data_IF_154893996886
#
_entry.id   IF_154893996886
#
_cell.length_a   1.000
_cell.length_b   1.000
_cell.length_c   1.000
_cell.angle_alpha   90.00
_cell.angle_beta   90.00
_cell.angle_gamma   90.00
#
_symmetry.space_group_name_H-M   'P 1'
#
loop_
_entity.id
_entity.type
_entity.pdbx_description
1 polymer ?
#
# COMPACT_ATOMS: atom_id res chain seq x y z
N UNK A 1 20.60 -6.96 0.50
CA UNK A 1 19.47 -7.86 -0.26
C UNK A 1 18.58 -8.76 0.30
N UNK A 2 19.77 -9.47 1.50
CA UNK A 2 19.25 -10.55 2.26
C UNK A 2 17.86 -10.49 3.24
N UNK A 3 17.70 -9.24 3.69
CA UNK A 3 17.05 -8.52 4.54
C UNK A 3 15.24 -9.08 3.34
N UNK A 4 15.33 -8.46 1.99
CA UNK A 4 14.41 -8.53 1.44
C UNK A 4 13.87 -9.99 1.18
N UNK A 5 14.90 -10.80 0.86
CA UNK A 5 14.49 -12.12 0.26
C UNK A 5 14.06 -12.70 1.51
N UNK A 6 14.68 -12.41 3.24
CA UNK A 6 13.88 -12.78 4.39
C UNK A 6 12.53 -12.60 4.65
N UNK A 7 12.11 -11.54 4.19
CA UNK A 7 10.94 -11.04 4.62
C UNK A 7 9.62 -11.53 3.54
N UNK A 8 10.23 -11.79 2.82
CA UNK A 8 9.38 -12.89 1.25
C UNK A 8 9.62 -14.38 1.72
N UNK A 9 10.83 -14.96 2.12
CA UNK A 9 10.67 -15.95 1.98
C UNK A 9 10.20 -16.73 3.21
N UNK A 10 10.11 -15.97 4.47
CA UNK A 10 9.83 -16.03 6.01
C UNK A 10 8.45 -16.69 5.61
N UNK A 11 7.49 -15.58 5.46
CA UNK A 11 6.55 -15.83 5.35
C UNK A 11 5.38 -16.87 4.11
N UNK A 12 6.63 -17.14 2.82
CA UNK A 12 6.21 -18.08 1.91
C UNK A 12 6.40 -19.27 2.77
N UNK A 13 7.62 -20.23 3.61
CA UNK A 13 7.42 -21.21 4.11
C UNK A 13 6.54 -20.97 5.35
N UNK A 14 6.33 -20.17 6.26
CA UNK A 14 5.01 -20.51 7.13
C UNK A 14 3.73 -21.14 6.01
N UNK A 15 3.92 -20.31 5.28
CA UNK A 15 2.03 -20.56 4.40
C UNK A 15 2.22 -22.40 4.44
N UNK A 16 3.09 -23.21 3.90
CA UNK A 16 3.58 -24.21 3.28
C UNK A 16 3.59 -25.15 4.44
N UNK A 17 3.65 -24.35 5.80
CA UNK A 17 4.06 -25.61 6.83
C UNK A 17 2.78 -26.11 7.27
N UNK A 18 2.78 -27.41 7.64
CA UNK A 18 1.48 -28.08 8.43
C UNK A 18 0.94 -27.50 9.83
N UNK A 19 2.29 -27.04 10.68
CA UNK A 19 1.74 -26.66 11.62
C UNK A 19 0.63 -26.11 12.07
N UNK A 20 -0.21 -26.07 13.07
CA UNK A 20 -1.11 -24.94 13.56
C UNK A 20 -0.45 -24.60 14.64
N UNK A 21 -0.84 -22.88 14.98
CA UNK A 21 0.01 -22.70 16.41
C UNK A 21 -1.69 -22.67 16.81
N UNK A 22 -1.32 -22.81 18.06
CA UNK A 22 -2.46 -22.39 19.11
C UNK A 22 -2.68 -20.86 19.15
N UNK A 23 -3.70 -20.66 19.53
CA UNK A 23 -4.28 -18.71 19.62
C UNK A 23 -3.36 -18.07 19.92
N UNK A 24 -2.64 -18.24 21.19
CA UNK A 24 -2.02 -17.27 21.86
C UNK A 24 -0.89 -17.41 21.13
N UNK A 25 0.27 -18.61 20.60
CA UNK A 25 1.62 -18.49 19.87
C UNK A 25 0.94 -17.66 18.60
N UNK A 26 -0.23 -17.98 17.85
CA UNK A 26 -0.67 -17.06 17.07
C UNK A 26 -0.62 -15.89 17.02
N UNK A 27 -1.17 -15.40 17.80
CA UNK A 27 -1.44 -13.74 18.28
C UNK A 27 0.12 -13.30 18.82
N UNK A 28 0.61 -13.65 19.55
CA UNK A 28 1.89 -13.44 19.80
C UNK A 28 3.07 -13.40 18.81
N UNK A 29 2.73 -14.29 17.85
CA UNK A 29 3.91 -14.39 16.57
C UNK A 29 2.96 -13.10 15.63
N UNK A 30 2.13 -12.82 15.56
CA UNK A 30 1.45 -11.88 14.39
C UNK A 30 2.15 -10.60 15.45
N UNK A 31 2.16 -10.38 16.68
CA UNK A 31 2.24 -9.17 17.27
C UNK A 31 3.53 -9.02 16.97
N UNK A 32 4.73 -9.82 17.48
CA UNK A 32 6.46 -10.14 17.56
C UNK A 32 6.15 -9.97 15.61
N UNK A 33 6.16 -10.18 14.53
CA UNK A 33 6.39 -9.70 13.26
C UNK A 33 5.40 -8.55 12.60
N UNK A 34 4.51 -8.09 13.13
CA UNK A 34 3.95 -6.36 13.07
C UNK A 34 4.92 -5.63 13.34
N UNK A 35 5.57 -5.98 14.80
CA UNK A 35 6.70 -4.95 15.54
C UNK A 35 7.94 -4.87 14.64
N UNK A 36 8.61 -6.55 14.29
CA UNK A 36 10.20 -6.25 13.67
C UNK A 36 9.64 -5.40 11.89
N UNK A 37 8.38 -5.95 11.25
CA UNK A 37 7.84 -5.63 10.41
C UNK A 37 8.02 -3.26 10.08
N UNK A 38 7.43 -3.34 11.18
CA UNK A 38 7.42 -1.85 11.75
C UNK A 38 8.60 -1.28 11.82
N UNK A 39 9.63 -1.78 12.65
CA UNK A 39 10.85 -1.22 12.98
C UNK A 39 11.49 -1.40 11.04
N UNK A 40 11.41 -2.47 10.79
CA UNK A 40 12.34 -2.90 8.93
C UNK A 40 11.72 -1.70 8.66
N UNK A 41 10.21 -1.29 7.93
CA UNK A 41 10.12 -0.17 6.94
C UNK A 41 10.10 1.06 8.07
N UNK A 42 10.04 1.42 9.08
CA UNK A 42 9.69 2.61 9.97
C UNK A 42 11.52 3.25 10.14
N UNK A 43 12.59 2.36 10.90
CA UNK A 43 13.64 2.85 10.90
C UNK A 43 14.83 2.61 9.78
N UNK A 44 14.00 2.33 8.84
CA UNK A 44 14.64 2.49 7.35
C UNK A 44 15.86 3.83 7.52
N UNK A 45 17.02 3.62 6.97
CA UNK A 45 18.03 5.08 6.49
C UNK A 45 18.23 4.88 5.01
N UNK A 46 18.20 5.80 4.60
CA UNK A 46 18.18 6.20 3.25
C UNK A 46 17.63 5.72 2.20
N UNK A 47 16.73 4.46 2.70
CA UNK A 47 15.87 3.80 1.62
C UNK A 47 14.80 4.12 1.59
N UNK A 48 14.81 3.96 0.06
CA UNK A 48 13.45 4.39 -0.52
C UNK A 48 13.58 5.51 -1.94
N UNK A 49 13.17 5.27 -3.19
CA UNK A 49 13.43 6.64 -3.83
C UNK A 49 13.18 7.94 -3.41
N UNK A 50 11.70 8.16 -2.40
CA UNK A 50 11.24 9.69 -2.46
C UNK A 50 11.77 9.71 -1.00
N UNK A 51 13.37 9.09 -0.22
CA UNK A 51 13.88 9.57 0.95
C UNK A 51 14.34 10.75 1.19
N UNK A 52 15.19 11.83 0.41
CA UNK A 52 15.55 13.13 0.41
C UNK A 52 14.10 14.16 0.42
N UNK A 53 13.11 13.32 -0.57
CA UNK A 53 11.14 14.21 -0.55
C UNK A 53 10.94 14.70 0.82
N UNK A 54 11.03 13.26 1.41
CA UNK A 54 10.27 13.43 2.63
C UNK A 54 11.24 13.94 3.75
N UNK A 55 12.34 13.70 3.85
CA UNK A 55 13.64 14.50 4.52
C UNK A 55 13.36 16.14 4.62
N UNK A 56 13.12 16.91 3.38
CA UNK A 56 12.82 18.15 3.00
C UNK A 56 11.68 18.34 3.22
N UNK A 57 10.30 17.93 3.23
CA UNK A 57 9.50 17.60 4.22
C UNK A 57 9.45 18.28 5.46
N UNK A 58 9.67 17.06 5.94
CA UNK A 58 10.10 17.12 7.45
C UNK A 58 11.29 18.33 8.08
N UNK A 59 11.92 18.68 7.57
CA UNK A 59 13.18 20.07 7.83
C UNK A 59 12.60 21.22 8.01
N UNK A 60 11.28 21.19 6.67
CA UNK A 60 10.48 22.34 6.94
C UNK A 60 9.48 22.58 8.08
N UNK A 61 9.08 21.40 8.06
CA UNK A 61 7.98 21.34 9.42
C UNK A 61 9.20 21.23 10.88
N UNK A 62 9.98 21.30 11.07
CA UNK A 62 11.07 21.60 11.71
C UNK A 62 11.31 23.27 11.92
N UNK A 63 11.10 23.25 13.67
CA UNK A 63 10.94 24.63 13.90
C UNK A 63 9.99 25.14 13.71
N UNK A 64 8.98 25.22 12.34
CA UNK A 64 7.66 26.06 11.95
C UNK A 64 6.42 25.64 12.79
N UNK A 65 6.10 26.64 12.62
CA UNK A 65 4.48 26.95 13.14
C UNK A 65 3.33 25.94 12.67
N UNK A 66 2.42 25.43 13.50
CA UNK A 66 1.40 23.94 13.64
C UNK A 66 0.79 24.31 11.92
N UNK A 67 0.05 25.80 12.23
CA UNK A 67 -0.62 26.68 11.14
C UNK A 67 -0.23 26.46 9.59
N UNK A 68 1.43 27.05 9.80
CA UNK A 68 1.89 26.91 8.20
C UNK A 68 2.44 25.23 7.68
N UNK A 69 2.54 24.15 8.88
CA UNK A 69 2.99 23.01 8.52
C UNK A 69 1.51 22.00 7.90
N UNK A 70 0.22 22.39 8.67
CA UNK A 70 -0.56 21.64 8.33
C UNK A 70 -1.56 21.92 7.24
N UNK A 71 -0.91 23.06 6.52
CA UNK A 71 -1.68 23.33 5.07
C UNK A 71 -0.40 23.61 4.18
N UNK A 72 0.61 23.33 4.53
CA UNK A 72 1.64 22.77 3.19
C UNK A 72 1.69 21.88 2.75
N UNK A 73 1.36 20.56 3.23
CA UNK A 73 1.73 18.87 2.51
C UNK A 73 0.13 18.58 3.14
N UNK A 74 -0.49 17.27 3.10
CA UNK A 74 -1.33 16.49 3.58
C UNK A 74 -1.41 16.18 4.83
N UNK A 75 -2.83 16.50 5.31
CA UNK A 75 -2.71 17.16 7.45
C UNK A 75 -2.08 16.12 8.13
N UNK A 76 -2.57 14.81 7.47
CA UNK A 76 -2.20 13.67 8.26
C UNK A 76 -0.96 13.46 8.52
N UNK A 77 -0.04 13.36 7.74
CA UNK A 77 1.75 13.34 7.21
C UNK A 77 1.93 14.79 7.62
N UNK A 78 1.54 16.27 7.65
CA UNK A 78 2.23 17.27 8.14
C UNK A 78 2.00 17.36 9.47
N UNK A 79 1.21 17.00 10.40
CA UNK A 79 0.69 16.71 11.60
C UNK A 79 2.01 15.27 12.29
N UNK A 80 2.09 14.13 11.62
CA UNK A 80 3.36 13.67 12.27
C UNK A 80 4.46 14.24 11.92
N UNK A 81 4.87 14.37 10.91
CA UNK A 81 6.26 15.72 10.89
C UNK A 81 6.31 16.59 12.02
N UNK A 82 5.19 17.33 12.32
CA UNK A 82 5.36 18.42 13.07
C UNK A 82 5.57 17.59 14.39
N UNK A 83 4.73 16.51 14.98
CA UNK A 83 4.88 16.00 16.23
C UNK A 83 6.07 15.42 16.52
N UNK A 84 6.71 14.87 15.34
CA UNK A 84 7.72 14.09 15.41
C UNK A 84 8.93 15.34 15.68
N UNK A 85 8.96 16.41 15.13
CA UNK A 85 9.90 17.23 15.47
C UNK A 85 9.71 17.96 16.42
N UNK A 86 8.77 17.89 17.15
CA UNK A 86 8.60 19.03 18.76
C UNK A 86 9.09 17.66 19.53
N UNK A 87 9.18 16.31 19.76
CA UNK A 87 9.53 15.22 20.10
C UNK A 87 10.94 14.56 19.81
N UNK A 88 11.64 15.70 19.19
CA UNK A 88 12.92 14.93 18.61
C UNK A 88 13.11 13.64 18.01
N UNK A 89 12.21 12.90 17.79
CA UNK A 89 12.29 11.73 16.55
C UNK A 89 12.84 11.97 15.16
N UNK A 90 12.63 12.81 14.92
CA UNK A 90 13.27 13.32 13.55
C UNK A 90 12.55 12.49 12.41
N UNK A 91 12.85 12.64 11.40
CA UNK A 91 12.19 11.62 10.29
C UNK A 91 11.95 10.11 10.65
N UNK A 92 12.74 9.50 11.41
CA UNK A 92 12.29 8.16 12.25
C UNK A 92 11.14 7.98 12.85
N UNK A 93 11.04 8.51 13.27
CA UNK A 93 9.34 8.67 14.63
C UNK A 93 8.38 8.74 13.11
N UNK A 94 8.15 9.54 12.09
CA UNK A 94 7.49 10.06 11.11
C UNK A 94 7.21 8.39 10.24
N UNK A 95 8.24 8.02 9.91
CA UNK A 95 8.24 6.61 9.24
C UNK A 95 7.71 5.46 10.10
N UNK A 96 8.13 5.66 11.05
CA UNK A 96 7.90 4.65 11.85
C UNK A 96 6.42 4.59 12.44
N UNK A 97 5.65 5.79 12.56
CA UNK A 97 3.98 6.07 13.07
C UNK A 97 3.46 5.44 11.76
N UNK A 98 3.90 6.21 10.52
CA UNK A 98 3.29 5.40 9.32
C UNK A 98 3.92 4.06 8.67
N UNK A 99 4.72 3.05 9.00
CA UNK A 99 4.73 1.87 9.15
C UNK A 99 4.31 1.21 9.89
N UNK A 100 3.46 1.82 10.95
CA UNK A 100 2.97 1.08 12.22
C UNK A 100 1.53 1.32 11.78
N UNK A 101 0.53 2.05 11.15
CA UNK A 101 -0.50 2.15 10.16
C UNK A 101 -0.67 1.64 9.25
N UNK A 102 0.73 1.36 8.63
CA UNK A 102 0.51 0.52 7.18
C UNK A 102 0.47 -1.42 7.39
N UNK A 103 1.43 -1.39 8.33
CA UNK A 103 1.52 -2.94 9.09
C UNK A 103 0.34 -3.29 9.57
N UNK A 104 -0.18 -2.23 10.75
CA UNK A 104 -1.85 -2.78 11.27
C UNK A 104 -2.94 -2.86 10.33
N UNK A 105 -2.99 -1.99 9.41
CA UNK A 105 -3.84 -2.09 8.39
C UNK A 105 -3.80 -3.57 7.51
N UNK A 106 -2.19 -3.81 6.93
CA UNK A 106 -2.00 -4.57 6.50
C UNK A 106 -3.01 -6.07 7.22
N UNK A 107 -2.14 -6.15 8.57
CA UNK A 107 -2.40 -7.04 9.47
C UNK A 107 -3.83 -7.68 9.52
N UNK A 108 -4.68 -6.56 9.58
CA UNK A 108 -6.47 -6.65 9.79
C UNK A 108 -6.84 -7.28 8.39
N UNK A 109 -6.21 -6.78 7.46
CA UNK A 109 -6.71 -7.27 6.28
C UNK A 109 -6.36 -8.83 6.01
N UNK A 110 -5.13 -9.19 5.94
CA UNK A 110 -4.96 -10.48 6.10
C UNK A 110 -5.14 -11.56 6.94
N UNK A 111 -6.10 -11.11 7.94
CA UNK A 111 -6.94 -12.01 8.74
C UNK A 111 -8.22 -11.86 8.43
N UNK A 112 -8.37 -11.24 7.20
CA UNK A 112 -9.92 -12.09 6.21
C UNK A 112 -9.43 -12.67 5.34
N UNK A 113 -8.46 -12.85 4.85
CA UNK A 113 -7.70 -14.02 3.93
C UNK A 113 -7.92 -15.33 4.24
N UNK A 114 -8.23 -16.36 3.63
CA UNK A 114 -8.24 -17.86 3.36
C UNK A 114 -6.55 -18.60 4.05
N UNK A 115 -5.63 -17.55 3.79
CA UNK A 115 -4.49 -17.77 4.52
C UNK A 115 -3.95 -16.83 4.70
N UNK A 116 -3.12 -16.16 5.88
CA UNK A 116 -2.66 -15.09 6.13
C UNK A 116 -1.32 -14.96 5.87
N UNK A 117 -0.12 -16.04 6.18
CA UNK A 117 0.93 -16.43 5.78
C UNK A 117 1.42 -16.06 4.13
N UNK A 118 0.24 -16.64 3.20
CA UNK A 118 0.47 -16.44 1.83
C UNK A 118 0.34 -15.20 1.28
N UNK A 119 -0.94 -14.56 2.07
CA UNK A 119 -1.43 -13.21 1.86
C UNK A 119 0.05 -11.75 1.96
N UNK A 120 0.57 -12.26 3.37
CA UNK A 120 2.17 -11.80 3.72
C UNK A 120 2.92 -11.85 2.24
N UNK A 121 3.30 -12.98 1.92
CA UNK A 121 4.27 -13.10 0.89
C UNK A 121 4.10 -12.55 -0.24
N UNK A 122 2.37 -12.38 -0.69
CA UNK A 122 2.48 -11.87 -1.91
C UNK A 122 2.44 -10.47 -1.62
N UNK A 123 2.16 -9.92 -0.65
CA UNK A 123 2.26 -8.86 -0.21
C UNK A 123 3.60 -8.17 0.04
N UNK A 124 4.52 -8.69 0.31
CA UNK A 124 5.60 -8.35 0.38
C UNK A 124 6.51 -7.95 -0.70
N UNK A 125 6.80 -8.41 -1.75
CA UNK A 125 8.08 -7.86 -2.79
C UNK A 125 6.88 -6.17 -3.29
N UNK A 126 5.63 -6.22 -3.51
CA UNK A 126 4.94 -4.81 -3.77
C UNK A 126 4.61 -3.87 -3.01
N UNK A 127 4.00 -4.58 -2.00
CA UNK A 127 3.21 -3.53 -0.97
C UNK A 127 4.39 -3.19 0.36
N UNK A 128 5.20 -3.89 1.04
CA UNK A 128 6.29 -3.82 2.06
C UNK A 128 7.40 -3.04 1.69
N UNK A 129 8.39 -3.76 0.54
CA UNK A 129 9.16 -3.45 0.27
C UNK A 129 9.38 -2.06 -0.82
N UNK A 130 8.47 -2.41 -1.79
CA UNK A 130 8.27 -1.21 -2.93
C UNK A 130 7.38 -0.37 -2.28
N UNK A 131 6.43 0.08 -1.97
CA UNK A 131 6.07 0.95 -1.46
C UNK A 131 5.92 1.29 -0.20
N UNK A 132 5.35 0.52 0.73
CA UNK A 132 6.38 0.88 2.31
C UNK A 132 7.22 1.59 2.56
N UNK A 133 8.67 1.16 2.06
CA UNK A 133 9.53 1.95 2.03
C UNK A 133 9.92 2.98 0.88
N UNK A 134 9.49 2.76 0.34
CA UNK A 134 9.56 3.95 -1.14
C UNK A 134 8.66 4.99 -1.12
N UNK A 135 7.27 5.16 -0.76
CA UNK A 135 6.53 6.08 -0.60
C UNK A 135 5.24 5.74 0.75
N UNK A 136 6.33 6.61 1.38
CA UNK A 136 5.64 6.25 3.27
C UNK A 136 3.97 7.06 3.15
N UNK A 137 4.26 7.88 2.85
CA UNK A 137 2.42 8.73 2.66
C UNK A 137 1.44 7.57 2.24
N UNK A 138 1.53 7.49 0.83
CA UNK A 138 0.82 6.32 0.59
C UNK A 138 0.87 5.26 0.87
N UNK A 139 2.13 4.54 1.22
CA UNK A 139 1.84 3.11 1.73
C UNK A 139 0.61 3.70 3.86
N UNK A 140 0.81 4.60 3.85
CA UNK A 140 0.12 5.17 4.85
C UNK A 140 -1.25 4.83 5.17
N UNK A 141 -1.81 5.89 3.33
CA UNK A 141 -2.92 6.13 2.94
C UNK A 141 -3.81 4.28 2.44
N UNK A 142 -2.59 3.45 2.36
CA UNK A 142 -3.08 1.99 1.89
C UNK A 142 -3.57 1.36 3.22
N UNK A 143 -2.88 1.47 3.94
CA UNK A 143 -2.88 0.84 5.38
C UNK A 143 -4.42 1.27 5.97
N UNK A 144 -4.67 2.44 6.10
CA UNK A 144 -6.12 2.90 6.01
C UNK A 144 -7.25 2.37 5.24
N UNK A 145 -6.74 2.24 3.78
CA UNK A 145 -7.70 1.71 3.13
C UNK A 145 -8.27 0.26 3.22
N UNK A 146 -7.28 -0.66 3.54
CA UNK A 146 -7.27 -1.45 4.06
C UNK A 146 -8.02 -2.43 4.86
N UNK A 147 -8.14 -1.52 6.28
CA UNK A 147 -9.10 -0.77 7.75
C UNK A 147 -10.68 -0.83 6.87
N UNK A 148 -10.43 0.28 5.90
CA UNK A 148 -11.85 0.62 4.83
C UNK A 148 -12.36 -0.66 4.53
N UNK A 149 -11.76 -1.53 3.60
CA UNK A 149 -12.34 -2.87 3.24
C UNK A 149 -12.84 -3.52 4.11
N UNK A 150 -12.34 -3.95 5.10
CA UNK A 150 -12.51 -4.34 6.26
C UNK A 150 -14.13 -4.02 6.54
N UNK A 151 -14.70 -3.17 6.55
CA UNK A 151 -15.55 -2.11 6.99
C UNK A 151 -16.74 -2.35 6.30
N UNK A 152 -16.06 -2.40 4.63
CA UNK A 152 -17.04 -2.22 3.63
C UNK A 152 -18.06 -3.70 3.65
N UNK A 153 -17.08 -5.14 3.45
CA UNK A 153 -17.07 -6.38 4.10
C UNK A 153 -18.46 -6.42 4.96
N UNK A 154 -18.02 -5.90 6.23
CA UNK A 154 -18.75 -5.77 7.50
C UNK A 154 -20.00 -4.72 7.46
N UNK A 155 -20.24 -4.47 6.00
CA UNK A 155 -21.53 -3.42 5.63
C UNK A 155 -21.09 -2.34 6.71
N UNK A 156 -20.05 -1.62 7.36
CA UNK A 156 -20.35 -0.29 8.03
C UNK A 156 -19.79 0.80 7.43
N UNK A 157 -20.83 1.45 6.93
CA UNK A 157 -20.50 2.29 6.26
C UNK A 157 -19.53 3.80 7.01
N UNK A 158 -20.29 3.95 8.01
CA UNK A 158 -19.49 5.12 9.04
C UNK A 158 -18.26 4.78 9.12
N UNK A 159 -17.69 3.63 9.58
CA UNK A 159 -16.64 3.06 9.75
C UNK A 159 -16.12 2.80 8.22
N UNK A 160 -16.22 2.42 7.29
CA UNK A 160 -15.81 2.78 5.60
C UNK A 160 -15.17 3.87 5.56
N UNK A 161 -16.23 5.08 5.86
CA UNK A 161 -15.79 6.49 5.41
C UNK A 161 -15.21 7.16 6.23
N UNK A 162 -15.06 6.22 7.55
CA UNK A 162 -14.19 7.06 8.51
C UNK A 162 -12.58 6.94 8.37
N UNK A 163 -12.32 5.48 8.14
CA UNK A 163 -11.07 4.98 6.80
C UNK A 163 -10.20 5.49 6.03
N UNK A 164 -11.42 5.81 4.91
CA UNK A 164 -11.26 6.74 4.07
C UNK A 164 -10.55 8.11 3.98
N UNK A 165 -11.90 8.72 5.23
CA UNK A 165 -11.02 10.11 5.58
C UNK A 165 -9.78 10.09 5.67
N UNK A 166 -9.58 9.40 7.09
CA UNK A 166 -8.14 8.51 7.32
C UNK A 166 -7.46 8.88 6.52
N UNK A 167 -7.44 8.01 5.32
CA UNK A 167 -6.69 7.44 4.12
C UNK A 167 -6.23 9.35 3.63
N UNK A 168 -7.26 9.98 3.27
CA UNK A 168 -7.28 10.94 2.47
C UNK A 168 -6.27 11.77 3.47
N UNK A 169 -6.47 12.21 4.44
CA UNK A 169 -5.03 13.18 5.55
C UNK A 169 -3.80 12.74 4.95
N UNK A 170 -3.59 11.21 4.55
CA UNK A 170 -2.46 11.02 4.22
C UNK A 170 -1.93 11.05 2.89
N UNK A 171 -2.82 10.77 2.20
CA UNK A 171 -3.02 10.74 0.84
C UNK A 171 -3.90 11.57 -0.04
N UNK A 172 -4.11 12.78 -0.48
CA UNK A 172 -5.87 12.96 -1.30
C UNK A 172 -6.02 12.31 -2.49
N UNK A 173 -5.16 11.37 -3.15
CA UNK A 173 -5.87 10.65 -4.16
C UNK A 173 -6.74 9.48 -3.55
N UNK A 174 -6.28 8.83 -2.30
CA UNK A 174 -7.72 8.00 -1.56
C UNK A 174 -8.60 8.85 -1.60
N UNK A 175 -9.10 9.64 -1.83
CA UNK A 175 -10.34 10.51 -1.62
C UNK A 175 -11.61 9.07 -3.46
N UNK A 176 -11.03 8.89 -4.31
CA UNK A 176 -11.62 7.90 -5.26
C UNK A 176 -12.37 6.92 -4.32
N UNK A 177 -11.90 6.35 -3.18
CA UNK A 177 -12.27 5.68 -2.16
C UNK A 177 -13.87 6.01 -1.63
N UNK A 178 -14.20 7.40 -1.48
CA UNK A 178 -15.33 7.52 -1.01
C UNK A 178 -16.79 7.03 -1.93
N UNK A 179 -16.26 6.68 -2.66
CA UNK A 179 -17.52 5.98 -4.34
C UNK A 179 -18.03 4.74 -3.98
N UNK A 180 -17.39 3.94 -3.84
CA UNK A 180 -17.52 2.28 -3.52
C UNK A 180 -18.71 2.89 -2.19
N UNK A 181 -18.53 3.40 -1.41
CA UNK A 181 -19.75 3.74 -0.16
C UNK A 181 -20.98 3.12 -0.52
N UNK A 182 -21.50 3.95 -1.87
CA UNK A 182 -22.86 3.75 -2.74
C UNK A 182 -23.17 2.25 -2.77
N UNK A 183 -22.12 1.24 -2.65
CA UNK A 183 -22.61 -0.10 -3.09
C UNK A 183 -22.80 -1.13 -1.89
N UNK A 184 -22.50 -0.63 -0.68
CA UNK A 184 -22.16 -1.08 0.94
C UNK A 184 -23.59 -1.60 0.99
N UNK A 185 -24.63 -0.84 1.02
CA UNK A 185 -26.04 -1.51 1.33
C UNK A 185 -27.21 -1.11 -0.01
N UNK A 186 -26.22 -1.22 -1.33
CA UNK A 186 -27.17 -1.15 -2.54
C UNK A 186 -28.34 -0.32 -2.88
N UNK A 187 -28.76 0.42 -1.86
CA UNK A 187 -29.45 1.80 -2.25
C UNK A 187 -28.38 3.34 -2.31
N UNK A 188 -28.94 3.84 -3.75
CA UNK A 188 -28.81 4.92 -4.21
C UNK A 188 -28.77 6.04 -2.91
N UNK A 189 -27.64 6.19 -1.94
CA UNK A 189 -27.53 7.18 -1.64
C UNK A 189 -26.61 8.71 -1.95
N UNK A 190 -26.82 9.81 -3.18
CA UNK A 190 -26.22 10.65 -3.30
C UNK A 190 -25.01 11.32 -2.39
N UNK A 191 -25.05 10.98 -0.96
CA UNK A 191 -24.07 11.92 -0.05
C UNK A 191 -22.52 11.34 0.31
N UNK A 192 -22.34 10.41 -0.53
CA UNK A 192 -21.01 9.66 -0.64
C UNK A 192 -20.49 9.92 -2.26
N UNK A 193 -21.25 10.55 -2.86
CA UNK A 193 -20.68 10.93 -4.38
C UNK A 193 -19.89 12.84 -3.71
N UNK A 194 -21.37 13.47 -3.51
CA UNK A 194 -21.44 14.49 -2.82
C UNK A 194 -19.83 15.25 -2.12
N UNK A 195 -19.86 13.97 -1.18
CA UNK A 195 -18.88 13.98 0.28
C UNK A 195 -17.40 13.81 -0.94
N UNK A 196 -17.29 12.91 -1.71
CA UNK A 196 -16.15 12.54 -2.30
C UNK A 196 -15.60 13.34 -3.36
N UNK A 197 -16.27 14.34 -4.05
CA UNK A 197 -16.73 15.35 -4.76
C UNK A 197 -16.35 16.74 -4.39
N UNK A 198 -16.45 16.66 -2.65
CA UNK A 198 -15.96 18.03 -2.27
C UNK A 198 -14.89 17.96 -1.38
N UNK A 199 -14.42 16.64 -1.28
CA UNK A 199 -13.32 16.61 -0.23
C UNK A 199 -12.19 16.70 -1.65
N UNK A 200 -12.35 15.56 -3.07
CA UNK A 200 -11.27 16.20 -3.84
C UNK A 200 -11.72 17.63 -4.47
N UNK A 201 -12.64 17.86 -4.46
CA UNK A 201 -12.47 19.53 -4.80
C UNK A 201 -11.77 20.66 -4.07
N UNK A 202 -12.26 20.11 -2.64
CA UNK A 202 -11.35 21.24 -1.45
C UNK A 202 -10.04 20.81 -1.22
N UNK A 203 -9.58 19.76 -1.61
CA UNK A 203 -7.90 19.40 -1.51
C UNK A 203 -7.55 19.67 -3.40
N UNK A 204 -8.32 20.02 -3.72
CA UNK A 204 -7.87 20.82 -5.49
C UNK A 204 -7.83 22.37 -5.28
N UNK A 205 -8.53 23.03 -4.46
CA UNK A 205 -8.16 24.67 -4.28
C UNK A 205 -6.68 24.66 -3.83
N UNK A 206 -6.17 23.49 -3.01
CA UNK A 206 -4.51 24.04 -2.52
C UNK A 206 -4.06 23.13 -3.68
N UNK A 207 -4.20 23.56 -4.71
CA UNK A 207 -3.40 23.20 -5.50
C UNK A 207 -2.63 23.80 -6.63
N UNK A 208 -2.83 25.25 -6.38
CA UNK A 208 -3.10 26.34 -7.41
C UNK A 208 -1.19 25.98 -7.33
N UNK A 209 -0.49 25.55 -6.89
CA UNK A 209 1.42 25.46 -6.36
C UNK A 209 1.27 23.96 -7.00
N UNK A 210 0.65 23.61 -7.07
CA UNK A 210 0.58 21.88 -7.12
C UNK A 210 0.81 21.55 -8.65
N UNK A 211 0.18 22.23 -9.56
CA UNK A 211 0.47 21.88 -10.77
C UNK A 211 1.61 22.27 -11.79
N UNK A 212 1.91 23.50 -11.15
CA UNK A 212 3.32 23.69 -11.65
C UNK A 212 4.99 22.80 -10.98
N UNK A 213 4.49 22.22 -9.82
CA UNK A 213 5.69 21.43 -9.23
C UNK A 213 5.73 20.33 -10.06
N UNK A 214 4.02 19.35 -10.23
CA UNK A 214 4.17 18.34 -11.12
C UNK A 214 4.50 18.14 -12.47
N UNK A 215 4.02 19.70 -13.37
CA UNK A 215 4.86 19.93 -14.94
C UNK A 215 6.33 19.76 -14.77
N UNK A 216 7.04 21.07 -13.66
CA UNK A 216 8.27 20.73 -13.61
C UNK A 216 9.13 19.33 -13.17
N UNK A 217 8.07 18.65 -12.45
CA UNK A 217 9.32 17.51 -12.28
C UNK A 217 9.12 16.18 -12.56
N UNK A 218 7.68 16.32 -13.55
CA UNK A 218 7.43 14.95 -13.79
C UNK A 218 7.04 14.56 -15.68
N UNK A 219 7.27 16.24 -15.99
CA UNK A 219 7.07 15.95 -17.77
C UNK A 219 8.36 16.56 -18.49
N UNK A 220 8.52 14.93 -19.23
CA UNK A 220 10.23 14.88 -19.64
C UNK A 220 11.36 14.09 -18.96
N UNK A 221 10.66 13.49 -17.96
CA UNK A 221 11.98 12.07 -17.32
C UNK A 221 11.20 11.00 -17.64
N UNK A 222 11.39 10.19 -18.71
CA UNK A 222 11.18 8.38 -19.10
C UNK A 222 12.11 7.92 -17.91
N UNK A 223 12.60 8.18 -17.19
CA UNK A 223 13.51 7.29 -16.30
C UNK A 223 12.46 6.80 -14.92
N UNK A 224 11.67 7.55 -14.76
CA UNK A 224 10.46 7.35 -13.81
C UNK A 224 9.93 6.49 -13.53
N UNK A 225 9.34 5.63 -14.43
CA UNK A 225 8.44 4.97 -14.51
C UNK A 225 8.74 3.23 -15.12
N UNK A 226 9.78 3.35 -15.17
CA UNK A 226 9.90 1.36 -15.65
C UNK A 226 9.77 0.15 -14.81
N UNK A 227 9.11 1.01 -13.25
CA UNK A 227 8.63 -0.09 -12.50
C UNK A 227 6.83 -0.27 -12.97
N UNK A 228 6.41 0.67 -13.80
CA UNK A 228 4.86 0.92 -13.86
C UNK A 228 4.59 0.16 -14.76
N UNK A 229 5.25 -0.55 -16.00
CA UNK A 229 4.50 -1.51 -16.91
C UNK A 229 4.31 -3.05 -16.06
N UNK A 230 5.06 -3.19 -15.04
CA UNK A 230 5.24 -4.96 -14.35
C UNK A 230 4.29 -4.67 -13.28
N UNK A 231 3.94 -3.46 -12.20
CA UNK A 231 3.02 -3.44 -11.32
C UNK A 231 1.64 -3.52 -12.58
N UNK A 232 1.42 -2.31 -13.68
CA UNK A 232 -0.11 -2.71 -14.30
C UNK A 232 -0.30 -4.25 -14.84
N UNK A 233 0.39 -4.58 -15.25
CA UNK A 233 0.60 -5.95 -15.59
C UNK A 233 -0.30 -6.70 -14.59
N UNK A 234 0.37 -6.98 -13.53
CA UNK A 234 0.28 -7.47 -12.28
C UNK A 234 -0.94 -6.93 -12.04
N UNK A 235 -1.72 -6.01 -11.95
CA UNK A 235 -2.86 -5.82 -11.77
C UNK A 235 -4.20 -6.25 -12.89
N UNK A 236 -3.79 -5.94 -14.13
CA UNK A 236 -4.74 -6.14 -15.32
C UNK A 236 -5.02 -7.73 -14.58
N UNK A 237 -3.81 -8.81 -14.20
CA UNK A 237 -3.51 -9.92 -14.33
C UNK A 237 -4.58 -10.34 -13.10
N UNK A 238 -4.69 -9.32 -11.69
CA UNK A 238 -5.70 -9.74 -10.94
C UNK A 238 -6.78 -9.32 -11.69
N UNK A 239 -7.13 -8.25 -12.02
CA UNK A 239 -8.95 -7.98 -12.45
C UNK A 239 -8.92 -8.78 -13.81
N UNK A 240 -8.71 -9.41 -14.62
CA UNK A 240 -9.16 -10.78 -15.36
C UNK A 240 -9.27 -11.61 -14.48
N UNK A 241 -8.13 -12.41 -13.90
CA UNK A 241 -8.59 -13.67 -12.80
C UNK A 241 -10.15 -13.51 -12.07
N UNK A 242 -10.23 -12.25 -11.29
CA UNK A 242 -11.47 -11.72 -10.64
C UNK A 242 -12.46 -12.05 -11.83
N UNK A 243 -13.04 -10.89 -13.02
CA UNK A 243 -13.82 -11.48 -13.84
C UNK A 243 -14.07 -13.07 -14.50
N UNK A 244 -12.62 -13.83 -14.78
CA UNK A 244 -13.39 -14.88 -14.94
C UNK A 244 -13.43 -15.67 -13.54
N UNK A 245 -13.40 -15.61 -12.71
CA UNK A 245 -13.75 -16.26 -10.94
C UNK A 245 -15.29 -15.04 -10.74
N UNK A 246 -15.95 -14.69 -11.36
CA UNK A 246 -16.85 -13.07 -10.97
C UNK A 246 -17.48 -13.96 -10.18
N UNK A 247 -18.05 -15.08 -11.05
CA UNK A 247 -19.59 -16.02 -10.47
C UNK A 247 -19.47 -16.70 -8.70
N UNK A 248 -18.22 -17.51 -8.89
CA UNK A 248 -18.08 -18.25 -7.50
C UNK A 248 -17.32 -17.06 -6.82
N UNK A 249 -16.72 -16.07 -6.92
CA UNK A 249 -16.74 -15.02 -6.17
C UNK A 249 -17.65 -14.32 -5.71
N UNK A 250 -18.52 -13.95 -6.00
CA UNK A 250 -19.59 -13.60 -5.30
C UNK A 250 -20.30 -14.27 -4.88
N UNK A 251 -20.29 -15.56 -5.04
CA UNK A 251 -20.87 -16.45 -3.89
C UNK A 251 -20.15 -17.14 -2.90
N UNK A 252 -18.84 -16.89 -3.08
CA UNK A 252 -18.36 -17.00 -1.63
C UNK A 252 -17.84 -15.65 -0.91
N UNK A 253 -17.62 -14.52 -1.28
CA UNK A 253 -17.28 -13.48 -0.48
C UNK A 253 -18.19 -12.15 -0.67
N UNK A 254 -18.42 -11.36 0.34
CA UNK A 254 -19.26 -9.97 0.51
C UNK A 254 -18.42 -9.24 -0.04
N UNK A 255 -17.10 -8.72 -0.99
CA UNK A 255 -16.66 -8.02 -1.14
C UNK A 255 -16.74 -7.57 -3.18
N UNK A 256 -17.80 -8.48 -3.30
CA UNK A 256 -17.62 -8.81 -4.93
C UNK A 256 -18.07 -7.16 -5.42
N UNK A 257 -18.69 -6.82 -4.97
CA UNK A 257 -18.83 -4.88 -5.22
C UNK A 257 -17.79 -4.40 -5.71
N UNK A 258 -17.68 -4.20 -4.18
CA UNK A 258 -15.94 -3.44 -3.98
C UNK A 258 -14.55 -3.59 -5.18
N UNK A 259 -14.98 -5.53 -5.34
CA UNK A 259 -13.57 -5.68 -6.17
C UNK A 259 -14.02 -5.28 -8.16
N UNK A 260 -15.58 -5.28 -7.88
CA UNK A 260 -15.90 -4.98 -9.71
C UNK A 260 -15.54 -4.00 -9.66
N UNK A 261 -15.83 -2.63 -9.04
CA UNK A 261 -14.97 -1.18 -9.11
C UNK A 261 -13.92 -1.15 -9.18
N UNK A 262 -13.19 -1.74 -8.49
CA UNK A 262 -11.75 -1.53 -8.56
C UNK A 262 -10.93 -2.82 -10.21
N UNK A 263 -12.12 -3.57 -10.10
CA UNK A 263 -11.33 -4.55 -11.72
C UNK A 263 -11.56 -3.71 -12.66
N UNK A 264 -12.75 -2.66 -12.65
CA UNK A 264 -13.25 -2.38 -13.74
C UNK A 264 -12.16 -1.04 -14.26
N UNK A 265 -11.95 -0.44 -12.90
CA UNK A 265 -10.75 1.00 -12.51
C UNK A 265 -9.34 0.55 -13.31
N UNK A 266 -9.24 -0.76 -12.73
CA UNK A 266 -7.87 -1.17 -13.18
C UNK A 266 -7.63 -1.16 -15.00
N UNK A 267 -8.90 -2.12 -15.61
CA UNK A 267 -8.91 -2.13 -17.04
C UNK A 267 -9.12 -0.65 -17.86
N UNK A 268 -10.01 0.18 -17.19
CA UNK A 268 -10.17 1.29 -17.84
C UNK A 268 -9.05 2.16 -17.77
N UNK A 269 -8.06 2.09 -16.79
CA UNK A 269 -7.12 2.68 -16.44
C UNK A 269 -5.56 2.05 -17.46
N UNK A 270 -5.94 0.71 -17.54
CA UNK A 270 -4.76 -0.10 -18.45
C UNK A 270 -4.05 0.83 -19.60
N UNK A 271 -4.77 0.99 -20.54
CA UNK A 271 -4.44 1.81 -22.00
C UNK A 271 -3.25 3.47 -21.17
N UNK A 272 -3.86 3.81 -20.34
CA UNK A 272 -3.10 5.13 -19.63
C UNK A 272 -1.70 4.90 -19.48
N UNK A 273 -1.32 3.78 -19.31
CA UNK A 273 -0.02 3.59 -18.44
C UNK A 273 1.06 3.90 -19.85
N UNK A 274 0.25 3.66 -21.36
CA UNK A 274 1.03 4.10 -22.36
C UNK A 274 1.59 5.17 -22.47
N UNK A 275 0.80 6.06 -22.04
CA UNK A 275 1.01 7.66 -22.29
C UNK A 275 0.64 8.82 -20.58
N UNK A 276 0.92 7.99 -19.44
CA UNK A 276 0.92 8.49 -18.70
C UNK A 276 1.29 7.43 -17.61
N UNK A 277 2.43 7.00 -17.73
CA UNK A 277 2.81 5.90 -16.85
C UNK A 277 3.11 6.21 -15.25
N UNK A 278 3.54 6.73 -14.93
CA UNK A 278 3.76 7.82 -13.43
C UNK A 278 2.83 7.87 -13.03
N UNK A 279 1.63 8.60 -13.69
CA UNK A 279 0.54 9.36 -13.04
C UNK A 279 -0.11 7.98 -12.69
N UNK A 280 -0.77 7.16 -13.68
CA UNK A 280 -1.25 5.82 -13.35
C UNK A 280 -0.69 4.91 -12.91
N UNK A 281 1.00 4.07 -12.73
CA UNK A 281 1.41 3.75 -11.49
C UNK A 281 1.00 4.17 -9.84
N UNK A 282 1.04 5.54 -9.86
CA UNK A 282 0.54 5.60 -9.01
C UNK A 282 -0.67 5.97 -8.12
N UNK A 283 -2.06 5.67 -8.75
CA UNK A 283 -2.91 5.60 -8.89
C UNK A 283 -3.52 3.70 -8.46
N UNK A 284 -2.77 2.98 -9.54
CA UNK A 284 -2.88 1.52 -9.16
C UNK A 284 -2.24 1.61 -8.15
N UNK A 285 -1.32 2.02 -7.34
CA UNK A 285 -0.78 1.70 -6.04
C UNK A 285 -2.12 1.38 -4.95
N UNK A 286 -3.28 2.08 -4.91
CA UNK A 286 -4.39 2.25 -4.06
C UNK A 286 -5.15 0.99 -4.50
N UNK A 287 -5.06 0.13 -5.67
CA UNK A 287 -5.89 -1.00 -6.08
C UNK A 287 -5.25 -2.35 -5.74
N UNK A 288 -3.93 -2.18 -5.07
CA UNK A 288 -3.30 -3.53 -4.64
C UNK A 288 -4.05 -4.32 -3.84
N UNK A 289 -4.90 -3.90 -3.12
CA UNK A 289 -5.39 -4.96 -2.04
C UNK A 289 -6.48 -5.75 -2.85
N UNK A 290 -6.83 -5.21 -3.84
CA UNK A 290 -7.54 -6.46 -5.27
C UNK A 290 -6.66 -7.32 -5.74
N UNK A 291 -5.66 -6.99 -5.75
CA UNK A 291 -4.36 -7.94 -6.10
C UNK A 291 -3.88 -9.05 -4.91
N UNK A 292 -3.64 -8.59 -3.92
CA UNK A 292 -3.52 -9.50 -2.66
C UNK A 292 -4.82 -10.53 -2.64
N UNK A 293 -5.96 -10.01 -2.03
CA UNK A 293 -7.02 -11.00 -2.23
C UNK A 293 -7.01 -11.97 -3.50
N UNK A 294 -6.59 -11.37 -4.53
CA UNK A 294 -7.20 -12.04 -5.85
C UNK A 294 -6.26 -13.64 -5.72
N UNK A 295 -4.82 -13.18 -5.55
CA UNK A 295 -3.74 -14.07 -5.72
C UNK A 295 -3.89 -15.22 -4.35
N UNK A 296 -4.46 -14.08 -3.36
CA UNK A 296 -4.30 -14.89 -1.87
C UNK A 296 -5.55 -16.14 -2.29
N UNK A 297 -6.60 -15.86 -2.57
CA UNK A 297 -7.89 -16.33 -2.90
C UNK A 297 -8.11 -17.18 -3.87
N UNK A 298 -7.74 -17.13 -4.86
CA UNK A 298 -7.31 -17.70 -6.35
C UNK A 298 -7.67 -19.38 -5.90
N UNK A 299 -6.54 -19.97 -5.23
CA UNK A 299 -6.41 -21.62 -4.62
C UNK A 299 -7.80 -22.07 -3.90
N UNK A 300 -8.66 -21.11 -3.70
CA UNK A 300 -9.82 -21.59 -3.06
C UNK A 300 -10.82 -21.28 -4.05
N UNK A 301 -10.80 -21.09 -5.44
CA UNK A 301 -11.81 -20.91 -6.40
C UNK A 301 -11.43 -22.14 -7.47
N UNK A 302 -10.53 -22.70 -7.53
CA UNK A 302 -9.96 -23.56 -8.33
C UNK A 302 -10.07 -25.02 -7.68
N UNK A 303 -10.28 -26.06 -8.49
CA UNK A 303 -10.43 -27.59 -8.15
C UNK A 303 -9.03 -27.92 -7.19
N UNK A 304 -9.46 -28.82 -6.24
CA UNK A 304 -8.47 -29.01 -5.39
C UNK A 304 -7.21 -29.84 -6.19
N UNK A 305 -7.02 -30.97 -6.85
CA UNK A 305 -5.69 -30.82 -7.79
C UNK A 305 -5.27 -29.88 -8.40
N UNK A 306 -5.87 -29.26 -8.34
CA UNK A 306 -5.18 -27.61 -9.41
C UNK A 306 -4.36 -26.68 -7.58
N UNK A 307 -5.25 -26.77 -6.90
CA UNK A 307 -4.57 -25.60 -5.88
C UNK A 307 -3.39 -25.76 -5.23
N UNK A 308 -2.19 -26.61 -5.32
CA UNK A 308 -1.04 -26.63 -4.79
C UNK A 308 0.06 -26.39 -6.30
N UNK A 309 -0.81 -26.46 -7.43
CA UNK A 309 0.13 -25.73 -8.56
C UNK A 309 -0.10 -24.39 -8.74
N UNK A 310 -1.25 -24.02 -8.41
CA UNK A 310 -1.74 -22.50 -8.70
C UNK A 310 -0.76 -22.21 -7.37
N UNK A 311 -0.93 -22.20 -6.22
CA UNK A 311 0.13 -21.77 -5.02
C UNK A 311 1.97 -21.53 -5.83
N UNK A 312 1.90 -22.73 -5.82
CA UNK A 312 3.64 -22.72 -6.30
C UNK A 312 3.39 -21.65 -7.47
N UNK A 313 2.54 -21.38 -8.85
CA UNK A 313 2.97 -20.73 -9.37
C UNK A 313 3.05 -19.35 -9.05
N UNK A 314 2.20 -18.76 -8.53
CA UNK A 314 1.89 -17.28 -7.41
C UNK A 314 3.46 -17.09 -6.96
N UNK A 315 3.66 -18.79 -6.08
CA UNK A 315 5.18 -17.77 -5.80
C UNK A 315 6.08 -17.63 -6.37
N UNK A 316 6.64 -18.50 -7.36
CA UNK A 316 7.29 -18.38 -8.48
C UNK A 316 7.28 -17.09 -9.45
N UNK A 317 6.13 -16.64 -9.61
CA UNK A 317 5.54 -15.16 -9.50
C UNK A 317 5.77 -14.37 -9.22
N UNK A 318 5.75 -14.28 -8.20
CA UNK A 318 6.64 -12.94 -6.89
C UNK A 318 7.80 -13.49 -6.37
N UNK A 319 8.73 -14.32 -7.05
CA UNK A 319 10.15 -14.75 -6.87
C UNK A 319 10.90 -14.21 -7.98
N UNK A 320 9.97 -14.66 -9.17
CA UNK A 320 10.64 -13.97 -10.79
C UNK A 320 10.38 -11.78 -10.15
N UNK A 321 9.35 -11.62 -10.09
CA UNK A 321 9.25 -9.87 -9.60
C UNK A 321 9.66 -9.51 -8.21
N UNK A 322 10.14 -10.06 -7.42
CA UNK A 322 11.13 -9.61 -6.81
C UNK A 322 13.05 -9.98 -6.96
N UNK A 323 13.07 -10.72 -7.74
CA UNK A 323 14.63 -11.14 -8.59
C UNK A 323 14.62 -10.30 -9.13
N UNK A 324 13.73 -10.54 -10.26
CA UNK A 324 13.87 -9.11 -11.05
C UNK A 324 13.73 -7.42 -10.93
N UNK A 325 13.72 -7.29 -9.94
CA UNK A 325 13.40 -5.75 -9.46
C UNK A 325 14.84 -5.52 -8.58
N UNK A 326 15.40 -6.40 -7.63
CA UNK A 326 16.65 -6.24 -7.06
C UNK A 326 17.48 -6.73 -7.55
N UNK A 327 17.61 -7.12 -8.72
CA UNK A 327 18.69 -7.51 -9.49
C UNK A 327 18.87 -6.24 -10.93
N UNK A 328 17.95 -6.29 -11.10
CA UNK A 328 17.84 -5.73 -12.20
C UNK A 328 17.35 -4.01 -12.41
N UNK A 329 17.08 -3.40 -11.68
CA UNK A 329 15.99 -2.47 -11.49
C UNK A 329 17.08 -1.25 -10.90
N UNK A 330 17.26 -0.34 -11.51
CA UNK A 330 18.13 0.92 -11.31
C UNK A 330 17.45 1.83 -10.05
N UNK A 331 16.20 1.54 -9.36
CA UNK A 331 15.85 1.84 -8.97
C UNK A 331 16.19 1.42 -7.60
N UNK A 332 16.34 0.05 -7.46
CA UNK A 332 16.64 -0.98 -6.63
C UNK A 332 17.87 -1.27 -5.82
N UNK A 333 18.94 -0.85 -7.24
CA UNK A 333 20.17 -0.69 -7.29
C UNK A 333 20.65 0.71 -6.25
N UNK A 334 19.57 2.19 -6.33
CA UNK A 334 20.50 3.26 -5.91
C UNK A 334 19.80 3.40 -4.66
N UNK A 335 18.88 2.69 -4.85
CA UNK A 335 17.48 3.31 -3.64
C UNK A 335 16.85 2.44 -2.60
N UNK A 336 17.78 1.13 -2.66
CA UNK A 336 17.15 -0.01 -1.81
C UNK A 336 18.25 -0.87 -1.21
N UNK A 337 19.29 -0.51 -2.32
CA UNK A 337 20.65 -1.77 -2.27
C UNK A 337 21.89 -0.74 -1.73
N UNK A 338 23.04 -0.91 -0.94
CA UNK A 338 22.62 -1.68 0.29
C UNK A 338 21.37 -1.37 0.92
N UNK A 339 20.28 -2.21 2.12
CA UNK A 339 19.89 -1.95 2.78
C UNK A 339 20.29 -0.58 4.28
N UNK A 340 19.84 0.54 4.58
CA UNK A 340 20.26 1.15 5.89
C UNK A 340 19.37 1.08 6.60
N UNK A 341 19.46 1.19 7.69
CA UNK A 341 18.20 0.92 9.36
C UNK A 341 19.24 1.94 10.86
N UNK A 342 18.53 3.25 10.82
CA UNK A 342 19.14 3.48 11.90
C UNK A 342 19.84 2.70 13.12
N UNK A 343 19.48 1.46 13.38
CA UNK A 343 19.71 0.70 14.71
C UNK A 343 20.92 0.40 14.16
N UNK A 344 21.77 -0.15 13.02
CA UNK A 344 23.11 -1.18 12.13
C UNK A 344 23.34 -0.62 11.35
N UNK A 345 23.07 0.67 10.64
CA UNK A 345 23.98 1.19 10.11
C UNK A 345 25.24 1.69 10.70
N UNK A 346 26.11 1.49 10.55
CA UNK A 346 27.20 1.90 11.33
C UNK A 346 27.47 3.29 12.04
N UNK A 347 26.56 4.30 10.82
CA UNK A 347 26.76 5.53 11.21
C UNK A 347 25.68 6.22 11.87
N UNK A 348 25.99 6.43 13.41
CA UNK A 348 25.32 7.46 14.16
C UNK A 348 25.16 8.68 13.68
N UNK A 349 23.57 9.03 12.77
CA UNK A 349 23.56 10.34 12.10
C UNK A 349 23.41 11.37 13.44
N UNK A 350 24.44 12.61 13.75
CA UNK A 350 24.72 13.58 14.82
C UNK A 350 23.20 14.12 14.37
N UNK A 351 22.48 14.15 15.26
CA UNK A 351 21.03 14.45 15.88
C UNK A 351 21.12 15.96 16.06
#
# INVERSE_FOLDING_TARGET
MILYWTMFLLPMMASMSPYRLDRLSRVMIMVLLGVVLTFIIGLRDHVGHDWNNYMKMFERADGSDFYYVITSVEPGYAFLNWASSRLGYGIYGVNAACAAILVFGLFKFLERQPNFWRTLAIATPVLLIGIGMGATRQATAIGFLMLAFNAFQDRKVVRYLAFVGLAVLFHRSSAVFFLPAWFIHGQLRIWPLILGGLVFFASSLFLRDAATYYQTSYVGTDIQASGALPRAALNILAAGIFFYYRRRWMERYDDGPLFTIMAGVILLMAPAVLFAAAATDRMSMYLLPIQLAIFARLPSLVPLQFRTPVILAIYAGFTVLLFTWLFFSPFAQSSWIPYGNLTWSGEVPEL
#
